data_IF_423803240045
#
_entry.id   IF_423803240045
#
_cell.length_a   1.000
_cell.length_b   1.000
_cell.length_c   1.000
_cell.angle_alpha   90.00
_cell.angle_beta   90.00
_cell.angle_gamma   90.00
#
_symmetry.space_group_name_H-M   'P 1'
#
loop_
_entity.id
_entity.type
_entity.pdbx_description
1 polymer ?
#
# COMPACT_ATOMS: atom_id res chain seq x y z
N UNK A 1 -34.11 -16.44 31.14
CA UNK A 1 -32.89 -15.44 30.91
C UNK A 1 -31.65 -16.28 30.15
N UNK A 2 -31.22 -17.44 30.99
CA UNK A 2 -30.24 -17.91 29.73
C UNK A 2 -30.50 -18.06 28.14
N UNK A 3 -31.94 -17.93 28.19
CA UNK A 3 -32.03 -18.49 26.97
C UNK A 3 -32.36 -17.10 25.71
N UNK A 4 -32.36 -16.38 26.62
CA UNK A 4 -33.10 -15.16 26.06
C UNK A 4 -31.17 -14.34 25.57
N UNK A 5 -30.32 -14.57 26.74
CA UNK A 5 -28.54 -14.19 26.67
C UNK A 5 -28.18 -15.17 25.36
N UNK A 6 -28.45 -16.40 24.98
CA UNK A 6 -28.40 -17.26 24.22
C UNK A 6 -28.60 -16.47 22.95
N UNK A 7 -29.56 -15.81 22.62
CA UNK A 7 -30.35 -15.50 20.86
C UNK A 7 -29.25 -14.38 20.67
N UNK A 8 -29.38 -13.01 22.15
CA UNK A 8 -28.45 -12.12 21.72
C UNK A 8 -26.85 -12.42 21.29
N UNK A 9 -26.52 -13.31 21.92
CA UNK A 9 -24.80 -13.81 21.38
C UNK A 9 -24.62 -14.16 20.22
N UNK A 10 -25.62 -15.13 19.52
CA UNK A 10 -25.84 -16.11 18.48
C UNK A 10 -26.07 -14.69 17.61
N UNK A 11 -26.81 -13.33 17.45
CA UNK A 11 -27.13 -12.60 16.97
C UNK A 11 -26.32 -12.04 16.37
N UNK A 12 -25.56 -11.57 17.64
CA UNK A 12 -24.26 -10.65 17.84
C UNK A 12 -23.66 -11.19 17.14
N UNK A 13 -22.85 -12.50 17.42
CA UNK A 13 -22.32 -13.35 16.41
C UNK A 13 -22.50 -13.26 15.05
N UNK A 14 -23.88 -13.84 14.76
CA UNK A 14 -23.85 -13.38 13.26
C UNK A 14 -23.46 -12.01 12.49
N UNK A 15 -23.88 -11.06 13.32
CA UNK A 15 -23.55 -10.24 12.55
C UNK A 15 -22.11 -9.63 12.53
N UNK A 16 -21.36 -10.34 13.65
CA UNK A 16 -19.95 -10.17 13.04
C UNK A 16 -19.39 -11.16 12.04
N UNK A 17 -19.78 -11.81 11.99
CA UNK A 17 -19.69 -12.76 11.10
C UNK A 17 -19.84 -12.17 9.78
N UNK A 18 -20.70 -12.23 9.72
CA UNK A 18 -21.26 -10.96 8.29
C UNK A 18 -20.58 -9.70 7.83
N UNK A 19 -20.20 -9.34 8.63
CA UNK A 19 -19.44 -7.79 8.31
C UNK A 19 -17.55 -8.71 8.12
N UNK A 20 -17.07 -9.99 8.89
CA UNK A 20 -15.94 -10.54 8.38
C UNK A 20 -15.75 -10.88 7.04
N UNK A 21 -17.14 -11.55 6.25
CA UNK A 21 -17.10 -11.77 5.25
C UNK A 21 -17.51 -10.94 4.04
N UNK A 22 -18.00 -9.73 4.56
CA UNK A 22 -18.24 -8.64 3.61
C UNK A 22 -16.62 -7.88 3.56
N UNK A 23 -16.28 -7.63 4.65
CA UNK A 23 -14.38 -6.97 4.70
C UNK A 23 -13.67 -8.41 3.84
N UNK A 24 -13.71 -9.37 4.18
CA UNK A 24 -13.30 -10.05 3.54
C UNK A 24 -12.98 -10.35 1.54
N UNK A 25 -13.98 -10.21 1.19
CA UNK A 25 -14.29 -9.34 0.05
C UNK A 25 -13.40 -8.69 -0.63
N UNK A 26 -13.88 -7.69 -0.15
CA UNK A 26 -12.90 -6.26 -0.58
C UNK A 26 -11.61 -6.23 0.27
N UNK A 27 -11.45 -7.29 1.14
CA UNK A 27 -9.73 -7.32 1.36
C UNK A 27 -9.03 -8.13 0.36
N UNK A 28 -9.66 -9.63 -0.46
CA UNK A 28 -9.00 -10.06 -1.55
C UNK A 28 -8.99 -9.65 -2.69
N UNK A 29 -10.07 -8.72 -2.88
CA UNK A 29 -10.08 -7.92 -4.05
C UNK A 29 -8.70 -6.86 -3.89
N UNK A 30 -8.76 -6.37 -3.20
CA UNK A 30 -7.86 -5.52 -2.65
C UNK A 30 -6.25 -5.91 -2.75
N UNK A 31 -6.32 -6.77 -2.28
CA UNK A 31 -4.60 -7.51 -2.28
C UNK A 31 -4.09 -8.04 -3.58
N UNK A 32 -5.46 -8.68 -4.33
CA UNK A 32 -4.94 -9.08 -5.77
C UNK A 32 -4.78 -7.77 -6.60
N UNK A 33 -5.72 -6.67 -6.49
CA UNK A 33 -5.46 -5.39 -7.44
C UNK A 33 -3.79 -4.81 -6.67
N UNK A 34 -3.62 -4.69 -5.34
CA UNK A 34 -2.17 -4.39 -5.02
C UNK A 34 -1.18 -4.97 -5.51
N UNK A 35 -0.92 -6.32 -5.65
CA UNK A 35 -0.16 -7.12 -5.93
C UNK A 35 0.14 -6.75 -7.47
N UNK A 36 -1.09 -6.82 -8.22
CA UNK A 36 -0.86 -6.79 -9.63
C UNK A 36 -0.45 -5.62 -9.74
N UNK A 37 -0.68 -3.72 -8.94
CA UNK A 37 -0.23 -2.84 -9.35
C UNK A 37 1.37 -2.35 -8.72
N UNK A 38 2.08 -3.01 -7.95
CA UNK A 38 2.91 -2.69 -6.95
C UNK A 38 3.93 -3.59 -7.65
N UNK A 39 3.52 -4.48 -8.22
CA UNK A 39 4.63 -5.64 -8.95
C UNK A 39 4.90 -4.87 -10.23
N UNK A 40 5.48 -3.90 -10.50
CA UNK A 40 5.70 -3.37 -12.35
C UNK A 40 6.95 -4.54 -12.55
N UNK A 41 7.60 -5.05 -12.14
CA UNK A 41 8.90 -6.21 -12.46
C UNK A 41 10.43 -5.22 -13.12
N UNK A 42 11.12 -5.50 -13.59
CA UNK A 42 12.25 -4.82 -14.50
C UNK A 42 11.59 -3.33 -14.93
N UNK A 43 12.01 -2.54 -14.03
CA UNK A 43 11.48 -1.14 -14.76
C UNK A 43 12.30 -0.11 -14.74
N UNK A 44 12.64 0.30 -15.84
CA UNK A 44 13.97 1.28 -15.86
C UNK A 44 14.18 2.59 -15.03
N UNK A 45 12.72 3.42 -14.58
CA UNK A 45 12.47 4.57 -13.85
C UNK A 45 12.56 4.58 -12.17
N UNK A 46 12.72 3.06 -11.93
CA UNK A 46 12.89 2.51 -10.75
C UNK A 46 14.12 2.08 -10.31
N UNK A 47 14.76 1.64 -11.10
CA UNK A 47 16.45 1.11 -11.44
C UNK A 47 17.37 2.11 -11.22
N UNK A 48 16.90 3.01 -11.66
CA UNK A 48 18.20 4.14 -11.92
C UNK A 48 18.49 5.08 -10.97
N UNK A 49 16.84 5.66 -10.09
CA UNK A 49 17.16 6.87 -9.53
C UNK A 49 15.41 6.97 -8.60
N UNK A 50 16.01 7.16 -7.44
CA UNK A 50 14.45 7.54 -7.06
C UNK A 50 13.90 9.45 -7.65
N UNK A 51 14.50 9.74 -8.69
CA UNK A 51 14.06 10.85 -9.19
C UNK A 51 12.61 11.21 -9.71
N UNK A 52 12.13 9.64 -9.93
CA UNK A 52 11.24 9.79 -10.35
C UNK A 52 9.85 10.16 -9.43
N UNK A 53 10.41 10.82 -8.26
CA UNK A 53 9.53 11.14 -6.90
C UNK A 53 9.32 12.57 -7.25
N UNK A 54 9.97 12.92 -8.89
CA UNK A 54 10.17 15.18 -9.21
C UNK A 54 9.10 15.17 -9.97
N UNK A 55 8.22 15.87 -9.46
CA UNK A 55 7.39 16.93 -10.64
C UNK A 55 8.15 17.06 -12.17
N UNK A 56 9.17 17.59 -11.86
CA UNK A 56 10.12 17.59 -13.10
C UNK A 56 10.86 17.23 -13.75
N UNK A 57 10.62 15.57 -12.89
CA UNK A 57 11.63 14.71 -13.74
C UNK A 57 9.85 13.75 -14.85
N UNK A 58 8.84 13.83 -14.02
CA UNK A 58 7.36 13.49 -15.02
C UNK A 58 7.43 14.59 -16.61
N UNK A 59 7.37 16.01 -15.69
CA UNK A 59 7.57 16.81 -17.19
C UNK A 59 8.34 16.87 -17.98
N UNK A 60 9.44 16.28 -17.95
CA UNK A 60 10.40 15.90 -18.82
C UNK A 60 10.22 14.78 -19.51
N UNK A 61 9.77 13.51 -19.03
CA UNK A 61 9.09 12.90 -19.56
C UNK A 61 8.10 13.21 -21.12
N UNK A 62 7.02 13.76 -20.27
CA UNK A 62 6.01 13.89 -20.90
C UNK A 62 6.16 14.62 -22.24
N UNK A 63 7.09 16.01 -21.89
CA UNK A 63 7.68 17.21 -23.36
C UNK A 63 8.50 16.22 -23.52
N UNK A 64 9.02 15.43 -23.61
CA UNK A 64 10.32 14.38 -24.78
C UNK A 64 9.33 13.58 -25.85
N UNK A 65 8.02 13.26 -25.00
CA UNK A 65 7.40 12.75 -26.01
C UNK A 65 6.39 13.70 -26.81
N UNK A 66 5.79 14.75 -26.18
CA UNK A 66 4.90 15.72 -26.58
C UNK A 66 5.58 16.42 -28.15
N UNK A 67 7.34 16.86 -27.83
CA UNK A 67 7.71 17.65 -28.88
C UNK A 67 8.26 16.63 -30.04
N UNK A 68 7.85 17.67 -30.94
CA UNK A 68 7.86 16.35 -32.81
C UNK A 68 9.01 16.57 -33.04
N UNK A 69 9.89 17.73 -31.92
CA UNK A 69 11.52 17.85 -32.81
C UNK A 69 12.56 16.90 -32.46
N UNK A 70 11.60 15.98 -31.28
CA UNK A 70 12.55 15.26 -30.21
C UNK A 70 12.81 13.98 -31.01
N UNK A 71 14.16 13.25 -30.22
CA UNK A 71 14.62 12.12 -31.30
C UNK A 71 13.37 10.95 -31.03
N UNK A 72 13.00 10.40 -30.37
CA UNK A 72 11.92 9.49 -30.64
C UNK A 72 11.31 9.28 -32.48
N UNK A 73 11.69 10.77 -33.14
CA UNK A 73 11.35 10.00 -34.35
C UNK A 73 9.95 9.85 -34.88
N UNK A 74 8.54 9.78 -34.23
CA UNK A 74 7.48 9.82 -34.44
C UNK A 74 6.81 11.14 -34.90
N UNK A 75 7.51 12.03 -35.12
CA UNK A 75 6.91 13.15 -35.33
C UNK A 75 6.01 13.92 -34.72
N UNK A 76 4.76 14.34 -34.96
CA UNK A 76 3.86 15.14 -34.36
C UNK A 76 2.88 13.82 -34.14
N UNK A 77 2.86 12.74 -34.21
CA UNK A 77 2.30 11.71 -33.35
C UNK A 77 1.60 11.70 -32.02
N UNK A 78 2.36 11.87 -31.13
CA UNK A 78 2.33 11.89 -29.73
C UNK A 78 1.17 13.33 -29.22
N UNK A 79 1.41 14.27 -29.65
CA UNK A 79 0.93 15.35 -29.85
C UNK A 79 -0.58 15.60 -30.24
N UNK A 80 -0.47 14.78 -31.29
CA UNK A 80 -2.08 15.04 -31.81
C UNK A 80 -2.82 13.96 -30.93
N UNK A 81 -2.39 12.81 -30.94
CA UNK A 81 -2.82 11.64 -29.64
C UNK A 81 -3.36 12.54 -28.06
N UNK A 82 -2.61 13.61 -27.76
CA UNK A 82 -2.33 14.25 -26.61
C UNK A 82 -3.41 15.49 -26.73
N UNK A 83 -3.89 16.00 -27.73
CA UNK A 83 -5.20 16.68 -28.27
C UNK A 83 -6.10 15.71 -28.75
N UNK A 84 -5.93 14.51 -29.21
CA UNK A 84 -7.27 14.09 -28.74
C UNK A 84 -7.85 13.34 -27.67
N UNK A 85 -6.78 13.37 -26.48
CA UNK A 85 -6.75 12.82 -25.22
C UNK A 85 -8.13 14.43 -24.72
N UNK A 86 -7.75 15.33 -25.03
CA UNK A 86 -8.13 16.81 -24.35
C UNK A 86 -9.60 17.35 -25.30
N UNK A 87 -9.58 16.44 -26.41
CA UNK A 87 -11.11 16.56 -26.86
C UNK A 87 -12.27 15.82 -26.66
N UNK A 88 -11.39 14.76 -26.13
CA UNK A 88 -12.19 13.63 -25.77
C UNK A 88 -12.49 14.23 -24.40
N UNK A 89 -11.80 15.12 -23.80
CA UNK A 89 -12.51 15.64 -22.23
C UNK A 89 -12.95 17.04 -22.40
N UNK A 90 -13.70 17.20 -23.74
CA UNK A 90 -14.36 18.12 -23.94
C UNK A 90 -13.69 19.19 -24.23
N UNK A 91 -12.34 19.55 -25.26
CA UNK A 91 -11.72 20.65 -25.42
C UNK A 91 -12.51 20.29 -27.06
N UNK A 92 -12.02 21.66 -28.13
CA UNK A 92 -12.27 21.51 -29.04
C UNK A 92 -11.43 21.90 -29.89
N UNK A 93 -9.69 21.21 -30.15
CA UNK A 93 -8.54 21.70 -30.15
C UNK A 93 -8.40 20.97 -31.95
N UNK A 94 -8.00 21.95 -32.92
CA UNK A 94 -7.56 21.49 -34.12
C UNK A 94 -5.80 21.33 -34.12
N UNK A 95 -5.88 19.75 -34.53
CA UNK A 95 -4.89 19.24 -34.65
C UNK A 95 -3.89 20.09 -35.76
N UNK A 96 -4.26 20.77 -36.43
CA UNK A 96 -3.80 21.86 -37.91
C UNK A 96 -2.92 22.80 -37.11
N UNK A 97 -3.69 23.23 -36.03
CA UNK A 97 -3.37 25.03 -35.41
C UNK A 97 -1.66 24.45 -34.78
N UNK A 98 -1.62 23.00 -34.41
CA UNK A 98 0.03 22.93 -34.02
C UNK A 98 1.07 21.75 -34.68
N UNK A 99 0.94 22.19 -36.13
CA UNK A 99 1.23 21.48 -36.68
C UNK A 99 3.19 21.44 -36.81
N UNK A 100 3.29 23.13 -36.20
CA UNK A 100 4.70 23.66 -36.34
C UNK A 100 4.82 23.87 -34.54
N UNK A 101 4.10 23.48 -33.98
CA UNK A 101 4.10 23.47 -32.62
C UNK A 101 5.47 23.50 -32.08
N UNK A 102 6.24 24.52 -31.16
CA UNK A 102 7.16 24.20 -30.21
C UNK A 102 6.52 23.48 -28.93
N UNK A 103 7.37 22.94 -28.29
CA UNK A 103 6.89 22.23 -26.91
C UNK A 103 8.70 22.76 -25.48
N UNK A 104 8.31 23.56 -24.91
CA UNK A 104 8.77 23.77 -24.10
C UNK A 104 8.88 23.59 -22.36
N UNK A 105 10.05 23.78 -21.75
CA UNK A 105 9.93 23.63 -20.00
C UNK A 105 10.00 24.84 -19.46
N UNK A 106 9.47 25.08 -18.48
CA UNK A 106 9.98 26.13 -17.60
C UNK A 106 9.93 27.34 -17.49
N UNK A 107 9.08 27.57 -19.47
CA UNK A 107 8.88 28.59 -19.65
C UNK A 107 7.91 29.72 -18.76
N UNK A 108 8.64 30.71 -18.32
CA UNK A 108 7.51 31.37 -17.21
C UNK A 108 7.30 30.86 -15.98
N UNK A 109 8.26 29.70 -15.49
CA UNK A 109 7.94 28.62 -14.86
C UNK A 109 6.54 27.82 -15.00
N UNK A 110 6.26 27.57 -16.25
CA UNK A 110 4.79 26.57 -16.86
C UNK A 110 5.77 25.36 -16.98
N UNK A 111 5.25 24.50 -16.46
CA UNK A 111 5.99 22.98 -16.43
C UNK A 111 6.32 22.44 -17.98
N UNK A 112 5.17 22.87 -18.84
CA UNK A 112 5.32 22.36 -20.07
C UNK A 112 4.02 23.28 -21.10
N UNK A 113 5.03 24.29 -21.78
CA UNK A 113 4.72 25.29 -22.53
C UNK A 113 3.80 24.36 -24.18
N UNK A 114 2.82 24.18 -24.72
CA UNK A 114 3.09 23.97 -26.45
C UNK A 114 2.45 25.15 -27.01
N UNK A 115 3.10 25.55 -27.84
CA UNK A 115 2.76 26.92 -28.59
C UNK A 115 3.47 26.56 -29.95
N UNK A 116 1.82 27.28 -30.78
CA UNK A 116 2.38 27.54 -32.58
C UNK A 116 2.43 29.12 -32.17
N UNK A 117 3.48 29.83 -33.20
CA UNK A 117 3.83 30.96 -33.56
C UNK A 117 2.98 30.95 -34.51
N UNK A 118 2.86 30.16 -36.08
CA UNK A 118 2.01 31.03 -36.82
C UNK A 118 0.55 30.48 -36.40
N UNK A 119 0.05 29.86 -35.91
CA UNK A 119 -1.41 30.26 -35.55
C UNK A 119 -2.19 31.17 -34.22
N UNK A 120 -0.97 31.31 -33.69
CA UNK A 120 -1.03 32.28 -32.10
C UNK A 120 -2.06 31.58 -31.16
N UNK A 121 -1.76 29.98 -30.94
CA UNK A 121 -2.46 28.62 -30.37
C UNK A 121 -1.47 28.28 -29.03
N UNK A 122 -1.95 28.27 -28.01
CA UNK A 122 -1.39 27.63 -27.18
C UNK A 122 -2.12 26.56 -25.86
N UNK A 123 -1.30 25.39 -25.60
CA UNK A 123 -1.80 24.60 -24.51
C UNK A 123 -0.34 24.93 -23.49
N UNK A 124 -1.31 25.12 -21.92
CA UNK A 124 -0.76 24.95 -21.09
C UNK A 124 -0.66 23.71 -20.30
N UNK A 125 0.56 23.01 -19.60
CA UNK A 125 0.14 22.37 -18.73
C UNK A 125 0.67 22.28 -17.13
N UNK A 126 0.39 22.03 -16.54
CA UNK A 126 0.36 21.71 -14.72
C UNK A 126 0.98 20.43 -14.64
N UNK A 127 2.07 19.90 -14.41
CA UNK A 127 1.98 18.57 -13.61
C UNK A 127 2.08 18.70 -12.34
N UNK A 128 0.96 18.02 -11.92
CA UNK A 128 1.19 17.26 -10.32
C UNK A 128 1.07 15.90 -9.71
N UNK A 129 1.78 15.07 -10.86
CA UNK A 129 1.78 13.52 -10.35
C UNK A 129 2.19 13.38 -9.22
N UNK A 130 3.08 13.87 -8.47
CA UNK A 130 3.93 13.63 -6.99
C UNK A 130 3.32 14.24 -5.66
N UNK A 131 1.73 15.20 -6.30
CA UNK A 131 0.78 15.61 -5.73
C UNK A 131 1.42 16.94 -4.48
N UNK A 132 2.71 17.48 -5.44
CA UNK A 132 3.23 18.52 -4.74
C UNK A 132 2.16 19.52 -4.77
N UNK A 133 2.58 20.72 -3.79
CA UNK A 133 1.38 21.66 -3.38
C UNK A 133 1.36 22.79 -4.77
N UNK A 134 -0.05 23.25 -4.76
CA UNK A 134 -0.16 24.56 -5.88
C UNK A 134 0.69 25.58 -4.94
N UNK A 135 1.15 26.84 -6.06
CA UNK A 135 1.74 28.25 -5.42
C UNK A 135 0.64 29.28 -5.62
N UNK A 136 0.84 30.35 -4.75
CA UNK A 136 -0.75 30.95 -5.09
C UNK A 136 -0.42 31.68 -6.32
N UNK A 137 -2.18 31.65 -6.87
CA UNK A 137 -2.17 31.91 -8.21
C UNK A 137 -1.41 31.47 -9.68
N UNK A 138 -1.01 30.38 -8.90
CA UNK A 138 -0.45 29.46 -10.51
C UNK A 138 -0.79 29.46 -11.66
N UNK A 139 -2.09 28.39 -11.88
CA UNK A 139 -2.62 29.12 -12.86
C UNK A 139 -3.07 29.95 -13.61
N UNK A 140 -3.40 31.21 -12.59
CA UNK A 140 -3.56 32.85 -13.64
C UNK A 140 -2.79 33.46 -13.61
N UNK A 141 -1.39 32.97 -13.14
CA UNK A 141 -0.18 33.88 -13.62
C UNK A 141 0.47 33.34 -14.90
N UNK A 142 -0.02 32.27 -15.09
CA UNK A 142 0.83 31.45 -16.57
C UNK A 142 -0.26 31.73 -17.81
N UNK A 143 -1.88 32.18 -17.08
CA UNK A 143 -3.10 32.59 -18.36
C UNK A 143 -2.44 33.58 -18.34
N UNK A 144 -2.01 34.54 -17.81
CA UNK A 144 -1.47 36.12 -17.51
C UNK A 144 -0.63 36.57 -18.69
N UNK A 145 0.51 35.42 -18.57
CA UNK A 145 1.78 35.48 -19.18
C UNK A 145 1.78 35.43 -20.90
N UNK A 146 0.84 34.14 -20.79
CA UNK A 146 0.69 33.20 -22.34
C UNK A 146 -0.38 34.17 -23.23
N UNK A 147 -1.61 34.72 -22.56
CA UNK A 147 -2.73 35.28 -23.24
C UNK A 147 -2.19 36.42 -23.74
N UNK A 148 -1.09 36.95 -23.20
CA UNK A 148 -0.50 38.53 -24.17
C UNK A 148 -0.22 38.23 -25.55
N UNK A 149 0.64 36.79 -26.42
CA UNK A 149 0.81 36.43 -27.21
C UNK A 149 -0.09 35.28 -28.14
N UNK A 150 -0.37 34.72 -27.01
CA UNK A 150 -1.28 33.47 -27.28
C UNK A 150 -2.77 33.50 -27.83
N UNK A 151 -3.67 32.74 -28.09
CA UNK A 151 -4.84 32.56 -27.65
C UNK A 151 -4.97 31.14 -27.05
N UNK A 152 -5.42 30.65 -25.92
CA UNK A 152 -5.03 30.22 -25.11
C UNK A 152 -6.08 28.58 -25.54
N UNK A 153 -5.63 27.39 -25.88
CA UNK A 153 -6.95 26.54 -26.31
C UNK A 153 -6.83 25.55 -25.17
N UNK A 154 -6.30 24.79 -24.65
CA UNK A 154 -6.36 24.53 -22.75
C UNK A 154 -5.73 24.81 -21.59
N UNK A 155 -5.72 25.04 -20.57
CA UNK A 155 -4.89 24.83 -19.46
C UNK A 155 -5.38 23.26 -18.84
N UNK A 156 -4.29 22.31 -19.01
CA UNK A 156 -4.05 20.89 -18.29
C UNK A 156 -3.51 21.05 -16.91
N UNK A 157 -4.57 20.82 -16.33
CA UNK A 157 -4.17 20.24 -14.76
C UNK A 157 -3.56 18.87 -14.87
N UNK A 158 -2.84 18.29 -14.37
CA UNK A 158 -2.29 16.77 -14.25
C UNK A 158 -2.37 15.92 -12.98
N UNK A 159 -3.07 15.93 -12.32
CA UNK A 159 -2.94 15.44 -10.70
C UNK A 159 -2.57 13.99 -10.78
N UNK A 160 -2.14 13.30 -9.83
CA UNK A 160 -1.87 12.03 -9.76
C UNK A 160 -2.69 11.19 -10.21
N UNK A 161 -4.16 11.52 -9.30
CA UNK A 161 -5.46 11.18 -9.64
C UNK A 161 -6.76 12.10 -9.57
N UNK A 162 -7.77 11.29 -9.55
CA UNK A 162 -8.89 12.33 -9.55
C UNK A 162 -9.15 13.47 -8.12
N UNK A 163 -9.06 13.11 -7.33
CA UNK A 163 -8.92 13.92 -5.98
C UNK A 163 -8.40 15.19 -5.81
N UNK A 164 -7.43 15.29 -6.31
CA UNK A 164 -6.50 17.02 -6.41
C UNK A 164 -7.23 17.57 -7.54
N UNK A 165 -7.12 19.24 -6.54
CA UNK A 165 -8.03 19.82 -7.79
C UNK A 165 -6.54 20.94 -7.63
N UNK A 166 -6.61 22.18 -8.56
CA UNK A 166 -6.32 23.75 -8.06
C UNK A 166 -6.17 24.26 -6.92
N UNK A 167 -5.70 24.50 -6.18
CA UNK A 167 -6.12 25.75 -5.36
C UNK A 167 -6.32 26.63 -5.52
N UNK A 168 -7.42 27.43 -5.70
CA UNK A 168 -8.18 28.35 -5.60
C UNK A 168 -8.28 29.28 -4.87
N UNK A 169 -8.00 29.54 -3.49
CA UNK A 169 -7.81 30.30 -2.38
C UNK A 169 -7.15 31.44 -2.84
N UNK A 170 -6.44 31.76 -3.54
CA UNK A 170 -5.46 32.96 -3.71
C UNK A 170 -6.07 33.42 -4.98
N UNK A 171 -7.21 32.98 -5.48
CA UNK A 171 -7.60 33.34 -7.20
C UNK A 171 -8.96 34.32 -6.78
N UNK A 172 -8.62 35.29 -7.45
CA UNK A 172 -10.18 36.67 -7.87
C UNK A 172 -10.40 36.42 -8.81
N UNK A 173 -11.81 36.86 -8.32
CA UNK A 173 -13.17 36.50 -9.67
C UNK A 173 -12.75 36.37 -11.39
N UNK A 174 -11.92 36.94 -11.01
CA UNK A 174 -11.81 37.41 -12.63
C UNK A 174 -11.38 36.37 -13.21
N UNK A 175 -9.22 35.94 -11.84
CA UNK A 175 -8.59 34.85 -12.39
C UNK A 175 -9.53 33.64 -12.08
N UNK A 176 -10.72 33.23 -11.93
CA UNK A 176 -11.52 32.22 -11.90
C UNK A 176 -12.05 32.29 -13.53
N UNK A 177 -12.73 33.03 -13.90
CA UNK A 177 -13.36 33.61 -15.17
C UNK A 177 -12.40 32.84 -16.22
N UNK A 178 -11.37 33.58 -15.95
CA UNK A 178 -10.45 33.27 -17.09
C UNK A 178 -9.92 31.67 -17.01
N UNK A 179 -9.39 31.05 -16.35
CA UNK A 179 -9.08 30.14 -16.26
C UNK A 179 -9.73 28.46 -16.19
N UNK A 180 -11.03 28.97 -15.61
CA UNK A 180 -11.71 28.04 -15.54
C UNK A 180 -12.51 27.61 -17.05
N UNK A 181 -12.73 28.51 -18.17
CA UNK A 181 -12.92 28.21 -19.56
C UNK A 181 -12.05 27.34 -20.72
N UNK A 182 -10.85 27.74 -19.72
CA UNK A 182 -9.62 27.07 -20.61
C UNK A 182 -9.22 25.73 -19.51
N UNK A 183 -9.31 25.40 -18.37
CA UNK A 183 -9.13 23.97 -17.21
C UNK A 183 -9.66 23.14 -18.04
N UNK A 184 -8.74 22.20 -18.33
CA UNK A 184 -9.25 20.89 -17.76
C UNK A 184 -8.59 20.21 -16.95
N UNK A 185 -8.97 18.98 -15.75
CA UNK A 185 -7.99 18.47 -15.56
C UNK A 185 -8.30 16.73 -15.69
N UNK A 186 -6.75 16.53 -15.77
CA UNK A 186 -6.44 14.89 -16.53
C UNK A 186 -5.85 14.28 -15.44
N UNK A 187 -6.48 13.06 -14.63
CA UNK A 187 -5.80 12.70 -13.89
C UNK A 187 -4.78 11.45 -14.72
N UNK A 188 -2.93 11.36 -14.15
CA UNK A 188 -2.62 10.68 -14.85
C UNK A 188 -2.82 9.45 -14.80
N UNK A 189 -3.54 8.53 -13.85
CA UNK A 189 -4.27 7.20 -13.68
C UNK A 189 -5.85 7.65 -12.97
N UNK A 190 -6.84 6.77 -13.16
CA UNK A 190 -7.68 6.50 -12.96
C UNK A 190 -8.56 5.10 -12.59
N UNK A 191 -9.11 4.86 -11.76
CA UNK A 191 -9.55 3.20 -11.51
C UNK A 191 -10.44 2.94 -12.59
N UNK A 192 -11.51 4.22 -12.59
CA UNK A 192 -12.92 3.84 -13.08
C UNK A 192 -12.77 4.28 -15.00
N UNK A 193 -13.38 4.25 -15.61
CA UNK A 193 -13.25 4.15 -17.03
C UNK A 193 -13.09 5.90 -17.05
N UNK A 194 -12.76 6.56 -16.76
CA UNK A 194 -12.98 7.97 -16.85
C UNK A 194 -11.22 8.57 -17.81
N UNK A 195 -11.59 9.45 -18.01
CA UNK A 195 -10.51 9.98 -19.32
C UNK A 195 -9.06 9.68 -18.10
N UNK A 196 -7.67 10.05 -18.67
CA UNK A 196 -6.72 9.66 -18.28
C UNK A 196 -5.50 10.10 -18.51
N UNK A 197 -4.31 10.54 -18.11
CA UNK A 197 -3.20 10.15 -19.35
C UNK A 197 -2.86 8.62 -19.60
N UNK A 198 -2.52 7.87 -18.83
CA UNK A 198 -2.57 6.29 -19.15
C UNK A 198 -3.42 5.76 -20.15
N UNK A 199 -4.66 5.76 -20.24
CA UNK A 199 -5.81 4.95 -21.08
C UNK A 199 -5.70 5.57 -22.20
N UNK A 200 -5.76 6.93 -22.12
CA UNK A 200 -6.30 7.94 -23.03
C UNK A 200 -5.01 8.60 -24.51
N UNK A 201 -4.30 8.68 -23.52
CA UNK A 201 -3.00 9.02 -24.34
C UNK A 201 -1.41 8.10 -24.26
N UNK A 202 -0.92 7.73 -23.33
CA UNK A 202 0.00 6.81 -23.29
C UNK A 202 -0.44 5.00 -23.97
N UNK A 203 -1.30 4.57 -23.53
CA UNK A 203 -1.62 3.49 -24.39
C UNK A 203 -1.94 3.60 -25.94
N UNK A 204 -2.84 4.92 -26.27
CA UNK A 204 -2.73 4.44 -27.81
C UNK A 204 -1.81 4.67 -28.12
N UNK A 205 -0.28 5.90 -27.76
CA UNK A 205 0.81 6.18 -28.32
C UNK A 205 1.28 4.62 -28.57
N UNK A 206 1.45 3.73 -27.54
CA UNK A 206 1.60 2.56 -27.69
C UNK A 206 1.66 1.77 -29.14
N UNK A 207 0.40 1.79 -29.13
CA UNK A 207 -0.32 1.23 -30.21
C UNK A 207 0.03 1.38 -31.54
N UNK A 208 -0.11 2.84 -31.40
CA UNK A 208 0.34 3.61 -33.20
C UNK A 208 1.41 3.97 -33.18
N UNK A 209 2.70 3.88 -32.22
CA UNK A 209 4.21 4.28 -32.28
C UNK A 209 4.68 3.11 -33.09
N UNK A 210 5.91 3.13 -34.11
CA UNK A 210 6.85 1.91 -34.72
C UNK A 210 8.26 1.96 -34.27
N UNK A 211 8.21 3.12 -33.00
CA UNK A 211 9.39 3.08 -32.71
C UNK A 211 9.51 2.08 -31.33
N UNK A 212 10.51 1.02 -31.57
CA UNK A 212 10.25 0.15 -30.25
C UNK A 212 11.04 0.50 -28.92
N UNK A 213 11.71 1.58 -28.89
CA UNK A 213 12.43 2.37 -27.73
C UNK A 213 10.76 3.28 -26.99
N UNK A 214 10.56 3.97 -28.28
CA UNK A 214 9.62 4.74 -27.43
C UNK A 214 8.38 3.82 -26.67
N UNK A 215 7.90 2.81 -27.45
CA UNK A 215 7.00 1.53 -27.29
C UNK A 215 7.24 1.07 -25.84
N UNK A 216 9.03 0.73 -25.53
CA UNK A 216 9.37 0.26 -24.50
C UNK A 216 9.20 1.30 -23.40
N UNK A 217 9.72 2.23 -23.44
CA UNK A 217 9.40 3.98 -22.73
C UNK A 217 8.39 4.04 -22.09
N UNK A 218 7.52 4.12 -23.15
CA UNK A 218 6.09 4.37 -22.73
C UNK A 218 5.24 3.14 -21.93
N UNK A 219 5.75 1.89 -21.92
CA UNK A 219 5.22 0.80 -21.56
C UNK A 219 5.45 1.00 -19.84
N UNK A 220 7.12 1.24 -19.63
CA UNK A 220 7.50 1.32 -18.43
C UNK A 220 6.92 2.36 -17.79
N UNK A 221 7.13 3.87 -18.40
CA UNK A 221 6.25 4.80 -17.78
C UNK A 221 4.76 4.91 -17.28
N UNK A 222 4.05 3.75 -18.37
CA UNK A 222 2.92 3.78 -17.73
C UNK A 222 2.49 2.57 -16.31
N UNK A 223 3.41 2.13 -16.04
CA UNK A 223 3.43 1.00 -15.23
C UNK A 223 4.15 1.94 -14.20
N UNK A 224 4.58 2.83 -14.23
CA UNK A 224 5.66 3.79 -13.26
C UNK A 224 4.09 4.44 -12.75
N UNK A 225 3.96 5.27 -13.48
CA UNK A 225 2.21 5.89 -13.74
C UNK A 225 1.27 5.25 -11.99
N UNK A 226 1.02 3.97 -12.73
CA UNK A 226 -0.07 2.86 -12.04
C UNK A 226 0.73 2.56 -10.86
N UNK A 227 2.38 2.52 -10.54
CA UNK A 227 2.58 2.18 -9.35
C UNK A 227 2.03 3.35 -7.85
N UNK A 228 2.23 4.48 -8.91
CA UNK A 228 2.64 5.57 -7.88
C UNK A 228 0.96 5.91 -7.67
N UNK A 229 0.06 5.26 -8.20
CA UNK A 229 -1.45 5.64 -8.00
C UNK A 229 -1.42 4.61 -7.02
N UNK A 230 -1.01 3.28 -6.85
CA UNK A 230 -1.36 2.14 -5.70
C UNK A 230 -1.06 2.65 -4.63
N UNK A 231 -0.37 3.61 -4.43
CA UNK A 231 -0.09 4.16 -2.95
C UNK A 231 -1.55 5.21 -2.20
N UNK A 232 -2.23 5.70 -3.00
CA UNK A 232 -3.95 6.39 -2.81
C UNK A 232 -4.52 4.79 -2.72
N UNK A 233 -4.52 3.90 -3.32
CA UNK A 233 -5.29 2.84 -2.92
C UNK A 233 -5.80 2.52 -1.11
N UNK A 234 -4.60 2.13 -0.48
CA UNK A 234 -4.14 2.64 0.65
C UNK A 234 -5.46 3.16 1.63
N UNK A 235 -5.34 4.99 1.03
CA UNK A 235 -6.24 5.79 1.30
C UNK A 235 -7.43 5.97 0.73
N UNK A 236 -7.86 5.33 -0.24
CA UNK A 236 -9.79 4.45 -0.75
C UNK A 236 -10.36 3.81 0.28
N UNK A 237 -9.36 2.66 0.42
CA UNK A 237 -10.37 1.97 1.00
C UNK A 237 -10.45 2.27 2.58
N UNK A 238 -9.41 2.85 3.36
CA UNK A 238 -9.79 3.79 4.63
C UNK A 238 -10.87 4.68 4.38
N UNK A 239 -11.32 5.61 3.56
CA UNK A 239 -12.39 6.14 3.16
C UNK A 239 -13.33 5.59 3.12
N UNK A 240 -13.44 4.12 2.13
CA UNK A 240 -14.72 2.95 2.35
C UNK A 240 -14.58 2.73 3.76
N UNK A 241 -13.64 2.13 4.17
CA UNK A 241 -13.61 1.90 5.59
C UNK A 241 -14.61 2.83 6.53
N UNK A 242 -14.25 4.23 6.64
CA UNK A 242 -14.32 5.21 7.01
C UNK A 242 -15.85 5.71 6.79
N UNK A 243 -16.22 5.43 5.83
CA UNK A 243 -17.76 6.11 5.34
C UNK A 243 -18.75 4.78 5.90
N UNK A 244 -18.18 3.23 6.05
CA UNK A 244 -18.96 2.00 6.21
C UNK A 244 -19.33 2.11 7.81
N UNK A 245 -18.16 2.92 8.66
CA UNK A 245 -18.29 3.33 10.10
C UNK A 245 -19.28 4.22 10.65
N UNK A 246 -19.71 5.53 9.10
CA UNK A 246 -20.38 5.97 9.79
C UNK A 246 -21.88 5.57 9.99
N UNK A 247 -22.48 4.37 9.68
CA UNK A 247 -23.45 3.55 10.44
C UNK A 247 -23.16 3.12 12.11
N UNK A 248 -23.91 3.68 12.65
CA UNK A 248 -23.59 3.04 14.58
C UNK A 248 -23.28 1.83 14.69
N UNK A 249 -24.19 1.27 13.94
CA UNK A 249 -23.79 -0.90 13.97
C UNK A 249 -22.96 -1.28 13.75
N UNK A 250 -22.24 -0.59 12.81
CA UNK A 250 -21.33 -1.33 11.85
C UNK A 250 -19.96 -0.48 12.73
N UNK A 251 -19.94 0.39 13.26
CA UNK A 251 -19.22 1.29 14.59
C UNK A 251 -19.38 0.71 15.53
N UNK A 252 -20.15 0.19 15.86
CA UNK A 252 -20.65 -0.68 17.45
C UNK A 252 -20.02 -1.92 17.47
N UNK A 253 -20.14 -2.63 16.14
CA UNK A 253 -19.69 -3.88 15.74
C UNK A 253 -17.90 -4.27 15.59
N UNK A 254 -17.49 -2.82 14.60
CA UNK A 254 -15.97 -2.85 14.99
C UNK A 254 -15.44 -2.68 15.69
N UNK A 255 -16.00 -2.11 16.85
CA UNK A 255 -15.29 -1.62 18.25
C UNK A 255 -14.89 -3.25 19.17
N UNK A 256 -16.41 -3.86 19.06
CA UNK A 256 -16.44 -5.34 19.57
C UNK A 256 -15.11 -6.20 18.57
N UNK A 257 -14.89 -6.18 17.54
CA UNK A 257 -14.20 -6.99 17.38
C UNK A 257 -13.15 -6.36 17.85
N UNK A 258 -12.68 -5.45 17.65
CA UNK A 258 -11.34 -4.40 18.33
C UNK A 258 -11.23 -5.26 19.93
N UNK A 259 -12.23 -4.70 20.49
CA UNK A 259 -12.05 -5.30 21.87
C UNK A 259 -11.98 -7.02 22.44
N UNK A 260 -12.51 -7.78 21.19
CA UNK A 260 -12.07 -9.20 21.45
C UNK A 260 -10.82 -9.61 20.57
N UNK A 261 -10.49 -8.70 19.36
CA UNK A 261 -8.85 -8.85 19.52
C UNK A 261 -7.95 -9.07 20.27
N UNK A 262 -8.31 -7.84 21.28
CA UNK A 262 -7.31 -7.52 22.08
C UNK A 262 -7.29 -8.33 23.52
N UNK A 263 -8.63 -9.14 23.62
CA UNK A 263 -8.92 -10.03 24.93
C UNK A 263 -8.31 -11.75 24.44
N UNK A 264 -7.93 -11.11 22.67
CA UNK A 264 -7.68 -12.92 22.66
C UNK A 264 -6.16 -13.32 23.11
N UNK A 265 -5.45 -12.63 22.92
CA UNK A 265 -4.05 -13.18 23.58
C UNK A 265 -4.52 -13.74 25.22
N UNK A 266 -5.00 -13.06 26.07
CA UNK A 266 -5.22 -13.49 27.27
C UNK A 266 -6.51 -15.22 27.05
N UNK A 267 -7.51 -14.74 26.52
CA UNK A 267 -7.85 -16.35 26.65
C UNK A 267 -7.20 -17.55 25.60
N UNK A 268 -6.34 -16.76 24.74
CA UNK A 268 -5.02 -18.38 24.20
C UNK A 268 -4.59 -18.83 25.48
N UNK A 269 -4.09 -18.01 26.16
CA UNK A 269 -3.17 -18.37 27.37
C UNK A 269 -4.16 -19.01 28.93
N UNK A 270 -5.39 -18.80 28.52
CA UNK A 270 -6.21 -19.40 29.41
C UNK A 270 -6.29 -20.87 28.68
N UNK A 271 -6.53 -21.54 27.84
CA UNK A 271 -6.63 -22.45 26.83
C UNK A 271 -5.61 -22.85 27.16
N UNK A 272 -4.45 -22.61 27.13
CA UNK A 272 -3.34 -23.35 27.42
C UNK A 272 -2.80 -24.08 29.00
N UNK A 273 -3.18 -23.02 29.96
CA UNK A 273 -3.38 -22.87 31.24
C UNK A 273 -4.63 -24.36 31.45
N UNK A 274 -5.77 -24.00 30.86
CA UNK A 274 -6.17 -25.43 31.58
C UNK A 274 -6.37 -26.75 30.73
N UNK A 275 -5.12 -26.75 29.80
CA UNK A 275 -5.15 -28.25 29.43
C UNK A 275 -3.70 -28.06 30.14
N UNK A 276 -3.01 -27.54 30.88
CA UNK A 276 -1.27 -28.44 31.54
C UNK A 276 -1.42 -27.86 32.57
N UNK A 277 -2.13 -27.24 33.42
CA UNK A 277 -2.09 -26.64 34.78
C UNK A 277 -1.56 -28.28 35.74
N UNK A 278 -2.86 -29.23 35.46
CA UNK A 278 -2.71 -30.51 36.42
C UNK A 278 -1.62 -31.05 35.57
N UNK A 279 -0.92 -31.25 34.50
CA UNK A 279 0.04 -31.83 34.23
C UNK A 279 1.43 -31.37 34.36
N UNK A 280 2.12 -31.37 35.86
CA UNK A 280 2.94 -30.88 36.04
C UNK A 280 4.76 -31.20 35.75
N UNK A 281 4.32 -32.79 35.50
CA UNK A 281 6.12 -33.02 34.97
C UNK A 281 6.26 -33.39 33.80
N UNK A 282 7.28 -32.72 33.14
CA UNK A 282 8.69 -32.23 34.44
C UNK A 282 8.56 -31.22 35.11
N UNK A 283 7.75 -30.07 34.69
CA UNK A 283 7.98 -28.66 35.20
C UNK A 283 7.07 -28.87 36.86
N UNK A 284 8.16 -28.20 37.66
CA UNK A 284 7.71 -28.20 38.97
C UNK A 284 5.85 -27.13 38.95
N UNK A 285 5.51 -26.26 38.34
CA UNK A 285 5.02 -24.99 38.24
C UNK A 285 4.53 -25.01 36.89
N UNK A 286 3.38 -24.64 36.28
CA UNK A 286 2.72 -24.26 35.17
C UNK A 286 1.96 -22.60 35.03
N UNK A 287 1.98 -21.70 35.12
CA UNK A 287 1.48 -20.69 35.47
C UNK A 287 0.90 -20.14 34.33
N UNK A 288 0.35 -18.73 34.78
CA UNK A 288 0.35 -17.15 33.46
C UNK A 288 0.67 -16.24 34.23
N UNK A 289 1.68 -15.44 33.46
CA UNK A 289 2.53 -14.21 33.33
C UNK A 289 1.73 -13.51 32.44
N UNK A 290 0.88 -12.23 33.23
CA UNK A 290 0.59 -11.07 33.38
C UNK A 290 -0.55 -11.11 31.96
N UNK A 291 -1.34 -12.32 32.16
CA UNK A 291 -2.28 -13.05 31.97
C UNK A 291 -2.07 -14.10 30.51
N UNK A 292 -1.34 -12.80 29.47
CA UNK A 292 -0.97 -13.87 28.14
C UNK A 292 0.08 -14.41 28.32
N UNK A 293 0.57 -14.90 28.96
CA UNK A 293 1.79 -15.68 28.92
C UNK A 293 1.90 -16.09 29.67
N UNK A 294 1.91 -18.33 28.91
CA UNK A 294 1.83 -19.18 29.78
C UNK A 294 3.70 -19.34 30.19
N UNK A 295 4.20 -19.56 31.48
CA UNK A 295 5.02 -20.22 32.01
C UNK A 295 5.55 -21.40 32.79
N UNK A 296 6.37 -22.41 32.29
CA UNK A 296 6.47 -23.53 32.39
C UNK A 296 8.16 -23.49 32.97
N UNK A 297 7.69 -23.68 34.83
CA UNK A 297 9.07 -23.37 35.66
C UNK A 297 9.56 -24.78 36.47
N UNK A 298 10.62 -24.74 37.15
CA UNK A 298 11.43 -25.47 37.82
C UNK A 298 11.48 -26.83 37.26
N UNK A 299 12.04 -26.95 35.64
CA UNK A 299 12.58 -27.77 35.12
C UNK A 299 14.13 -28.22 35.57
N UNK A 300 14.65 -28.93 35.90
CA UNK A 300 16.52 -29.09 36.14
C UNK A 300 16.63 -30.72 35.75
N UNK A 301 18.45 -30.59 35.12
CA UNK A 301 18.77 -31.75 34.47
C UNK A 301 20.58 -31.28 35.44
N UNK A 302 20.37 -32.06 36.44
CA UNK A 302 21.67 -32.03 37.41
C UNK A 302 21.55 -30.78 38.19
N UNK A 303 22.64 -29.60 37.50
CA UNK A 303 22.21 -27.85 38.05
C UNK A 303 21.56 -27.39 37.05
N UNK A 304 21.47 -27.66 35.77
CA UNK A 304 20.59 -26.46 34.84
C UNK A 304 19.41 -26.42 34.94
N UNK A 305 18.88 -24.87 35.58
CA UNK A 305 17.34 -24.59 35.88
C UNK A 305 16.97 -24.04 33.76
N UNK A 306 16.61 -24.71 33.39
CA UNK A 306 15.22 -24.07 32.34
C UNK A 306 13.17 -23.67 33.03
N UNK A 307 14.18 -22.45 32.27
CA UNK A 307 12.30 -22.23 31.78
C UNK A 307 11.67 -22.08 30.33
N UNK A 308 10.49 -22.41 29.87
CA UNK A 308 9.96 -22.30 28.94
C UNK A 308 9.05 -21.46 29.02
N UNK A 309 8.46 -20.08 28.10
CA UNK A 309 7.55 -19.55 28.36
C UNK A 309 6.95 -19.57 27.15
N UNK A 310 5.51 -19.01 26.76
CA UNK A 310 4.63 -19.55 25.54
C UNK A 310 4.02 -18.17 25.76
N UNK A 311 4.17 -17.21 24.45
CA UNK A 311 3.93 -15.58 24.98
C UNK A 311 2.71 -15.30 23.68
N UNK A 312 1.31 -15.48 23.91
CA UNK A 312 0.27 -15.16 23.09
C UNK A 312 0.20 -13.66 22.50
N UNK A 313 -0.17 -14.01 21.41
CA UNK A 313 -0.54 -12.36 20.75
C UNK A 313 -1.52 -12.72 19.58
N UNK A 314 -1.71 -11.60 18.98
CA UNK A 314 -2.86 -11.54 17.55
C UNK A 314 -1.66 -12.47 16.59
N UNK A 315 -0.25 -12.68 16.72
CA UNK A 315 0.20 -13.75 15.32
C UNK A 315 0.30 -15.19 15.73
N UNK A 316 0.01 -15.06 17.10
CA UNK A 316 0.12 -16.47 17.56
C UNK A 316 0.91 -16.63 18.17
N UNK A 317 1.45 -17.67 18.48
CA UNK A 317 2.23 -18.39 19.69
C UNK A 317 3.47 -18.15 19.83
N UNK A 318 4.64 -17.88 20.68
CA UNK A 318 5.87 -17.69 20.89
C UNK A 318 6.42 -18.66 21.66
N UNK A 319 7.40 -20.02 21.66
CA UNK A 319 7.50 -20.65 22.04
C UNK A 319 8.60 -20.09 22.56
N UNK A 320 9.51 -19.53 23.67
CA UNK A 320 10.79 -19.16 24.16
C UNK A 320 11.26 -20.13 25.19
N UNK A 321 12.43 -20.63 24.70
CA UNK A 321 13.35 -21.25 26.37
C UNK A 321 14.45 -20.88 26.65
N UNK A 322 15.03 -20.54 27.78
CA UNK A 322 15.96 -19.54 28.05
C UNK A 322 16.14 -20.63 29.63
N UNK A 323 18.12 -20.58 29.78
CA UNK A 323 18.22 -20.70 30.50
C UNK A 323 18.93 -19.50 31.52
N UNK A 324 18.47 -19.30 32.81
CA UNK A 324 18.54 -18.21 33.34
C UNK A 324 20.16 -17.68 33.75
N UNK A 325 20.37 -18.16 34.29
CA UNK A 325 22.32 -18.62 34.77
C UNK A 325 22.91 -18.51 33.42
N UNK A 326 22.84 -18.59 32.31
CA UNK A 326 23.82 -18.40 31.17
C UNK A 326 25.13 -19.04 31.20
N UNK A 327 24.48 -20.74 31.76
CA UNK A 327 25.70 -21.44 31.77
C UNK A 327 25.80 -22.65 30.52
N UNK A 328 24.69 -22.99 29.76
CA UNK A 328 24.89 -23.83 28.47
C UNK A 328 24.07 -22.99 27.06
N UNK A 329 24.87 -23.17 26.14
CA UNK A 329 24.02 -23.61 25.21
C UNK A 329 22.91 -24.63 24.53
N UNK A 330 22.11 -23.96 24.85
CA UNK A 330 20.24 -24.52 24.73
C UNK A 330 20.17 -25.06 23.48
N UNK A 331 20.23 -25.01 22.59
CA UNK A 331 20.52 -25.95 21.32
C UNK A 331 21.16 -26.82 21.14
N UNK A 332 22.84 -26.31 21.53
CA UNK A 332 23.63 -27.94 21.88
C UNK A 332 23.61 -28.49 22.88
N UNK A 333 22.76 -28.21 24.11
CA UNK A 333 22.17 -29.31 25.41
C UNK A 333 21.20 -30.23 24.79
N UNK A 334 20.46 -29.56 24.04
CA UNK A 334 19.42 -30.61 23.50
C UNK A 334 19.73 -30.70 21.93
N UNK A 335 20.43 -31.17 21.73
CA UNK A 335 20.75 -31.39 20.07
C UNK A 335 20.28 -32.47 19.40
N UNK A 336 20.11 -33.64 20.37
CA UNK A 336 19.62 -35.07 20.19
C UNK A 336 17.56 -34.51 20.69
N UNK A 337 17.14 -33.69 21.20
CA UNK A 337 15.88 -33.70 21.11
C UNK A 337 15.08 -33.27 19.79
N UNK A 338 14.75 -34.11 19.24
CA UNK A 338 13.35 -34.09 17.81
C UNK A 338 12.59 -33.07 18.16
N UNK A 339 12.38 -32.79 18.80
CA UNK A 339 11.30 -31.11 19.05
C UNK A 339 11.35 -30.08 19.48
N UNK A 340 12.41 -29.57 19.27
CA UNK A 340 13.33 -28.61 18.95
C UNK A 340 13.87 -27.98 17.63
N UNK A 341 13.19 -28.87 16.70
CA UNK A 341 13.85 -28.60 14.96
C UNK A 341 12.98 -27.10 15.06
N UNK A 342 13.51 -26.43 14.08
CA UNK A 342 13.54 -25.06 14.14
C UNK A 342 13.20 -23.98 14.76
N UNK A 343 13.62 -24.29 16.13
CA UNK A 343 13.79 -23.17 16.85
C UNK A 343 15.15 -22.45 16.54
N UNK A 344 15.60 -21.55 16.62
CA UNK A 344 16.92 -20.31 16.42
C UNK A 344 16.71 -19.53 17.57
N UNK A 345 18.34 -19.25 17.67
CA UNK A 345 18.28 -18.34 19.08
C UNK A 345 17.92 -17.00 19.21
N UNK A 346 17.68 -16.61 20.17
CA UNK A 346 16.40 -15.14 20.39
C UNK A 346 17.65 -13.92 20.42
N UNK A 347 17.76 -13.34 19.50
CA UNK A 347 18.50 -11.90 19.71
C UNK A 347 20.04 -12.51 19.45
N UNK A 348 20.47 -13.12 18.87
CA UNK A 348 21.46 -13.95 18.91
C UNK A 348 22.43 -14.54 20.09
N UNK A 349 21.71 -14.49 21.19
CA UNK A 349 22.07 -14.95 22.43
C UNK A 349 21.76 -17.18 22.40
N UNK A 350 22.85 -17.25 22.82
CA UNK A 350 23.19 -18.85 23.00
C UNK A 350 22.18 -19.61 24.31
N UNK A 351 21.83 -18.65 25.26
CA UNK A 351 20.77 -19.19 26.15
C UNK A 351 19.66 -18.90 26.08
N UNK A 352 19.28 -18.67 24.62
CA UNK A 352 17.87 -18.10 24.67
C UNK A 352 17.02 -18.66 23.17
N UNK A 353 16.49 -19.12 23.13
CA UNK A 353 15.92 -19.85 22.16
C UNK A 353 14.31 -20.16 21.51
N UNK A 354 13.66 -19.43 20.52
CA UNK A 354 12.87 -19.42 20.02
C UNK A 354 11.87 -20.16 18.92
N UNK A 355 10.65 -20.13 18.88
CA UNK A 355 10.12 -20.54 17.57
C UNK A 355 8.75 -20.23 17.71
N UNK A 356 8.37 -19.73 16.74
CA UNK A 356 6.94 -18.93 16.56
C UNK A 356 6.06 -20.25 15.41
N UNK A 357 4.69 -20.22 16.04
CA UNK A 357 3.61 -20.81 15.56
C UNK A 357 2.76 -19.97 15.30
N UNK A 358 2.06 -20.15 14.25
CA UNK A 358 1.09 -18.92 13.81
C UNK A 358 -0.23 -19.20 14.42
N UNK A 359 -0.60 -18.43 14.24
CA UNK A 359 -2.30 -18.38 15.04
C UNK A 359 -3.00 -19.52 14.67
N UNK A 360 -3.08 -19.90 13.30
CA UNK A 360 -4.38 -20.68 12.61
C UNK A 360 -3.50 -22.29 13.21
N UNK A 361 -2.39 -22.05 13.69
CA UNK A 361 -1.46 -23.67 14.06
C UNK A 361 -1.69 -24.35 15.58
N UNK A 362 -2.54 -23.70 15.91
CA UNK A 362 -2.55 -24.68 17.40
C UNK A 362 -2.56 -25.48 17.59
N UNK A 363 -2.91 -26.66 16.59
CA UNK A 363 -2.79 -28.04 16.67
C UNK A 363 -1.34 -28.41 16.99
N UNK A 364 -0.48 -27.65 16.18
CA UNK A 364 1.50 -28.25 15.96
C UNK A 364 1.83 -27.49 17.55
N UNK A 365 1.32 -26.06 18.21
CA UNK A 365 1.84 -26.34 18.89
C UNK A 365 1.52 -27.45 20.34
N UNK A 366 0.37 -27.51 20.22
CA UNK A 366 -0.20 -28.49 21.20
C UNK A 366 0.87 -29.87 20.89
N UNK A 367 0.96 -30.24 19.45
CA UNK A 367 1.90 -31.29 19.41
C UNK A 367 3.47 -31.37 19.66
N UNK A 368 3.55 -30.63 19.93
CA UNK A 368 5.21 -29.81 19.67
C UNK A 368 4.72 -29.80 21.46
N UNK A 369 4.62 -29.01 22.33
CA UNK A 369 4.69 -28.97 23.57
C UNK A 369 4.62 -30.93 24.24
N UNK A 370 3.20 -31.54 23.88
CA UNK A 370 2.79 -32.93 24.50
C UNK A 370 4.44 -33.85 23.86
N UNK A 371 4.60 -33.29 23.06
CA UNK A 371 6.24 -34.31 22.83
C UNK A 371 7.22 -33.88 23.48
N UNK A 372 7.80 -32.42 23.45
CA UNK A 372 8.53 -32.02 24.14
C UNK A 372 8.91 -32.33 25.44
N UNK A 373 7.46 -32.68 26.41
CA UNK A 373 6.88 -32.96 27.71
C UNK A 373 7.76 -34.64 28.05
N UNK A 374 7.18 -34.84 27.00
CA UNK A 374 7.33 -37.01 27.04
C UNK A 374 8.69 -37.22 26.52
N UNK A 375 9.49 -35.98 26.20
CA UNK A 375 11.09 -36.78 25.55
C UNK A 375 11.53 -35.88 27.21
N UNK A 376 11.11 -35.03 27.82
CA UNK A 376 11.81 -34.76 28.96
C UNK A 376 11.73 -35.56 30.14
N UNK A 377 10.03 -35.85 30.20
CA UNK A 377 10.41 -37.72 31.43
C UNK A 377 10.98 -38.69 30.88
N UNK A 378 11.26 -38.76 29.48
CA UNK A 378 12.51 -40.12 29.58
C UNK A 378 13.65 -39.82 29.60
N UNK A 379 13.97 -38.70 29.92
CA UNK A 379 15.36 -37.94 30.53
C UNK A 379 15.65 -37.75 31.92
N UNK A 380 14.28 -37.48 32.46
CA UNK A 380 14.41 -37.71 34.36
C UNK A 380 14.79 -39.27 34.58
N UNK A 381 14.50 -40.24 33.90
CA UNK A 381 14.39 -41.78 34.61
C UNK A 381 15.36 -42.67 34.01
N UNK A 382 16.14 -41.64 32.82
CA UNK A 382 17.33 -42.46 32.42
C UNK A 382 18.73 -41.96 33.45
#
# INVERSE_FOLDING_TARGET
>A
MISTWKKITDAHIANISQLLADLRIVAHDYDKTKRRISDIGFNIFRLTSDIYYRENYHSDVIKAFLDPTEKHNEKSLFLQLFIEMLNLAGKTIKKEDFKDAEVVREEGKIDILIKSETTKKAIIIENKINNAGDMARQLPRYYDLVSSNFTIDAIVYLPLDKSKRPDESSWTKQDKINVHQHLVIIPAYSLDNGINLVDSWIKPAILQAQNMNCIAILRQYADLITYLNSNIMDTIILEKFYNSLMDEENLKTAKSIRNMMNDLPEYMAIRLEDRYKENHSPFAKIWRYKGTDMVFEGYTIGTLYFKMDIWCNEKGYYVHFWEPNEQCDILKYFETAKSLVGFEYYNNNRFDIIKHFDFNNENSLLAFIDSFLAELSQRENS
#
